data_IF_175606630186
#
_entry.id   IF_175606630186
#
_cell.length_a   1.000
_cell.length_b   1.000
_cell.length_c   1.000
_cell.angle_alpha   90.00
_cell.angle_beta   90.00
_cell.angle_gamma   90.00
#
_symmetry.space_group_name_H-M   'P 1'
#
loop_
_entity.id
_entity.type
_entity.pdbx_description
1 polymer ?
#
# COMPACT_ATOMS: atom_id res chain seq x y z
N UNK A 1 0.92 -2.89 5.52
CA UNK A 1 -0.23 -3.37 5.58
C UNK A 1 -1.22 -1.82 6.73
N UNK A 2 0.07 -1.39 7.80
CA UNK A 2 -0.17 0.13 8.57
C UNK A 2 -0.75 0.97 7.36
N UNK A 3 0.39 1.15 6.27
CA UNK A 3 0.17 2.19 5.39
C UNK A 3 -1.13 2.05 4.53
N UNK A 4 -1.71 1.17 4.33
CA UNK A 4 -2.93 1.19 3.64
C UNK A 4 -3.87 1.54 4.39
N UNK A 5 -3.91 0.96 5.31
CA UNK A 5 -5.11 1.55 6.53
C UNK A 5 -4.66 3.09 6.93
N UNK A 6 -3.81 3.36 6.90
CA UNK A 6 -3.83 4.45 7.18
C UNK A 6 -4.00 5.34 5.70
N UNK A 7 -3.68 4.99 4.82
CA UNK A 7 -4.16 5.80 3.64
C UNK A 7 -5.83 5.94 3.54
N UNK A 8 -6.49 4.44 3.82
CA UNK A 8 -7.78 4.39 3.57
C UNK A 8 -8.62 4.93 4.25
N UNK A 9 -8.11 5.28 5.73
CA UNK A 9 -9.05 6.36 6.83
C UNK A 9 -8.64 7.48 6.27
N UNK A 10 -8.05 8.21 5.15
CA UNK A 10 -8.13 9.70 4.50
C UNK A 10 -9.43 9.59 3.54
N UNK A 11 -10.45 10.59 4.17
CA UNK A 11 -11.90 11.13 3.12
C UNK A 11 -11.09 10.98 2.15
N UNK A 12 -12.29 10.93 0.85
CA UNK A 12 -11.99 11.11 -0.24
C UNK A 12 -10.64 9.88 -1.09
N UNK A 13 -10.38 9.03 -0.26
CA UNK A 13 -9.18 8.27 -1.01
C UNK A 13 -9.88 7.12 -1.52
N UNK A 14 -9.81 6.49 -2.75
CA UNK A 14 -10.37 4.98 -3.22
C UNK A 14 -9.21 3.85 -2.69
N UNK A 15 -10.03 3.07 -2.58
CA UNK A 15 -9.58 1.62 -1.94
C UNK A 15 -7.99 1.63 -3.24
N UNK A 16 -8.28 1.57 -4.15
CA UNK A 16 -6.73 1.59 -5.74
C UNK A 16 -5.57 2.80 -4.90
N UNK A 17 -5.85 4.16 -4.66
CA UNK A 17 -5.22 5.49 -4.18
C UNK A 17 -4.35 4.90 -3.12
N UNK A 18 -5.03 4.64 -1.65
CA UNK A 18 -4.94 3.81 -0.65
C UNK A 18 -3.34 2.41 -0.58
N UNK A 19 -3.88 2.04 -1.52
CA UNK A 19 -3.22 0.50 -1.92
C UNK A 19 -1.90 1.35 -2.57
N UNK A 20 -1.80 1.92 -3.68
CA UNK A 20 -0.51 2.60 -4.42
C UNK A 20 -0.04 3.42 -3.11
N UNK A 21 -0.29 4.45 -2.52
CA UNK A 21 0.07 4.74 -1.38
C UNK A 21 1.19 3.72 -0.44
N UNK A 22 0.60 2.65 -0.03
CA UNK A 22 1.03 1.70 0.74
C UNK A 22 2.32 1.08 0.18
N UNK A 23 2.07 0.93 -1.30
CA UNK A 23 2.80 -0.05 -2.02
C UNK A 23 4.47 1.28 -1.90
N UNK A 24 3.92 2.55 -2.40
CA UNK A 24 5.16 3.51 -1.99
C UNK A 24 5.99 3.86 -1.26
N UNK A 25 4.90 3.51 0.29
CA UNK A 25 6.02 3.79 0.95
C UNK A 25 6.57 2.00 1.91
N UNK A 26 6.60 1.21 1.16
CA UNK A 26 6.94 0.22 1.21
C UNK A 26 8.23 0.40 0.33
N UNK A 27 8.66 0.93 -0.78
CA UNK A 27 9.30 0.95 -1.47
C UNK A 27 10.57 2.14 -0.76
N UNK A 28 10.01 2.62 -0.04
CA UNK A 28 10.86 4.49 0.68
C UNK A 28 11.54 2.89 1.81
N UNK A 29 11.52 2.41 2.36
CA UNK A 29 11.59 1.73 3.71
C UNK A 29 13.17 0.76 3.03
N UNK A 30 14.08 1.01 3.16
CA UNK A 30 15.26 0.32 2.96
C UNK A 30 15.04 -1.20 4.09
N UNK A 31 14.77 -1.24 4.84
CA UNK A 31 14.02 -2.63 5.37
C UNK A 31 13.24 -3.33 4.93
N UNK A 32 11.84 -2.75 4.36
CA UNK A 32 11.12 -3.51 3.53
C UNK A 32 11.63 -3.32 2.17
N UNK A 33 13.05 -2.82 1.82
CA UNK A 33 13.48 -2.55 0.55
C UNK A 33 13.60 -4.30 -0.57
N UNK A 34 12.79 -5.29 0.56
CA UNK A 34 12.91 -6.61 -0.38
C UNK A 34 11.54 -7.29 -0.96
N UNK A 35 11.84 -7.22 -2.91
CA UNK A 35 10.53 -7.65 -3.47
C UNK A 35 9.46 -8.95 -2.78
N UNK A 36 9.51 -9.18 -1.55
CA UNK A 36 8.71 -10.26 -0.83
C UNK A 36 7.72 -9.51 -0.35
N UNK A 37 7.82 -8.20 0.34
CA UNK A 37 7.19 -7.53 1.16
C UNK A 37 5.81 -6.75 0.52
N UNK A 38 6.15 -6.45 -0.98
CA UNK A 38 4.68 -5.73 -1.33
C UNK A 38 4.03 -6.30 -2.87
N UNK A 39 5.41 -7.49 -3.31
CA UNK A 39 4.58 -8.10 -4.34
C UNK A 39 3.29 -9.07 -4.72
N UNK A 40 2.90 -9.23 -3.22
CA UNK A 40 1.83 -10.40 -3.09
C UNK A 40 0.46 -9.90 -3.38
N UNK A 41 0.36 -8.46 -3.37
CA UNK A 41 -0.96 -7.64 -2.71
C UNK A 41 -1.44 -7.37 -4.38
N UNK A 42 -2.52 -8.26 -4.41
CA UNK A 42 -3.52 -8.13 -5.97
C UNK A 42 -4.34 -7.26 -5.46
N UNK A 43 -5.22 -6.41 -5.73
CA UNK A 43 -6.42 -5.68 -5.66
C UNK A 43 -7.48 -6.42 -6.58
N UNK A 44 -8.17 -7.53 -5.96
CA UNK A 44 -9.11 -8.04 -6.42
C UNK A 44 -10.38 -7.43 -5.96
N UNK A 45 -11.28 -6.63 -7.05
CA UNK A 45 -12.33 -6.07 -7.04
C UNK A 45 -12.70 -4.72 -7.35
N UNK A 46 -14.10 -4.24 -8.05
CA UNK A 46 -14.64 -3.54 -8.67
C UNK A 46 -15.63 -2.90 -7.31
#
# INVERSE_FOLDING_TARGET
MTEFYTALAQPDITKAEAFRQAQLALMQDPQLASSHFWTPFVLAGN
#
